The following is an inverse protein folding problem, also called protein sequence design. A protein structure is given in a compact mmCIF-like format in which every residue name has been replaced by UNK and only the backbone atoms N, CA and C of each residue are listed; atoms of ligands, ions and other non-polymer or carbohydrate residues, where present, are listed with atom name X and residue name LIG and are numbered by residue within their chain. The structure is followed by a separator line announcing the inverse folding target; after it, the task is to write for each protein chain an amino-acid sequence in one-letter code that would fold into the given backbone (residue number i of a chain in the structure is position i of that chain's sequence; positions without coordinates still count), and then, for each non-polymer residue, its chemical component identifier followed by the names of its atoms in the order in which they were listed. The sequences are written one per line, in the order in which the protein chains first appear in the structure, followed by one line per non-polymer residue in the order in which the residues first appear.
data_IF_319481656585
#
_entry.id   IF_319481656585
#
_cell.length_a   1.000
_cell.length_b   1.000
_cell.length_c   1.000
_cell.angle_alpha   90.00
_cell.angle_beta   90.00
_cell.angle_gamma   90.00
#
_symmetry.space_group_name_H-M   'P 1'
#
loop_
_entity.id
_entity.type
_entity.pdbx_description
1 polymer ?
#
# COMPACT_ATOMS: atom_id res chain seq x y z
N UNK A 1 -7.97 18.39 11.88
CA UNK A 1 -8.46 18.05 10.73
C UNK A 1 -7.92 18.83 9.27
N UNK A 2 -7.11 19.67 8.90
CA UNK A 2 -6.43 20.00 7.61
C UNK A 2 -5.73 18.69 7.50
N UNK A 3 -4.66 18.20 7.90
CA UNK A 3 -3.42 17.17 8.18
C UNK A 3 -4.36 16.05 7.33
N UNK A 4 -5.67 15.51 8.09
CA UNK A 4 -6.28 14.43 7.81
C UNK A 4 -7.10 14.46 6.54
N UNK A 5 -7.88 15.49 6.26
CA UNK A 5 -8.27 15.95 4.87
C UNK A 5 -7.08 15.98 3.74
N UNK A 6 -6.12 16.86 3.96
CA UNK A 6 -4.69 16.32 2.74
C UNK A 6 -4.09 14.98 3.08
N UNK A 7 -3.91 14.14 4.04
CA UNK A 7 -3.30 12.66 3.55
C UNK A 7 -4.89 11.49 3.24
N UNK A 8 -6.03 12.29 3.19
CA UNK A 8 -6.74 11.49 3.16
C UNK A 8 -6.89 11.36 1.60
N UNK A 9 -7.24 12.68 1.15
CA UNK A 9 -6.90 12.61 -0.13
C UNK A 9 -5.71 12.44 -1.23
N UNK A 10 -4.77 12.48 -0.66
CA UNK A 10 -3.31 12.06 -0.82
C UNK A 10 -3.27 10.31 -0.86
N UNK A 11 -4.43 10.20 -0.48
CA UNK A 11 -4.27 8.27 -0.29
C UNK A 11 -4.68 7.79 -1.80
N UNK A 12 -4.88 8.50 -2.49
CA UNK A 12 -5.15 8.27 -4.01
C UNK A 12 -4.46 7.83 -4.81
N UNK A 13 -3.29 8.32 -4.48
CA UNK A 13 -2.10 8.68 -5.20
C UNK A 13 -1.53 6.82 -5.33
N UNK A 14 -0.99 6.34 -3.74
CA UNK A 14 -1.33 4.77 -4.26
C UNK A 14 -1.95 4.25 -4.60
N UNK A 15 -3.26 4.57 -4.21
CA UNK A 15 -4.76 3.79 -4.72
C UNK A 15 -4.67 3.65 -6.80
N UNK A 16 -3.93 5.21 -7.22
CA UNK A 16 -3.74 5.36 -8.46
C UNK A 16 -2.24 4.29 -9.15
N UNK A 17 -1.15 4.06 -7.88
CA UNK A 17 -0.26 3.17 -8.85
C UNK A 17 -0.96 1.37 -8.48
N UNK A 18 -1.54 1.33 -7.40
CA UNK A 18 -1.75 0.19 -7.88
C UNK A 18 -2.78 -0.63 -8.89
N UNK A 19 -3.85 0.79 -8.93
CA UNK A 19 -4.82 0.45 -10.44
C UNK A 19 -3.82 0.54 -11.29
N UNK A 20 -3.07 1.27 -11.66
CA UNK A 20 -1.51 1.60 -12.65
C UNK A 20 -0.79 -0.45 -13.14
N UNK A 21 -0.64 -0.77 -12.11
CA UNK A 21 0.10 -1.83 -11.97
C UNK A 21 -1.44 -3.17 -12.35
N UNK A 22 -2.42 -2.86 -11.66
CA UNK A 22 -3.29 -3.90 -12.33
C UNK A 22 -3.94 -3.64 -14.11
N UNK A 23 -4.10 -2.62 -14.18
CA UNK A 23 -4.07 -2.06 -15.68
C UNK A 23 -3.16 -2.70 -16.69
N UNK A 24 -1.56 -2.64 -15.96
CA UNK A 24 -0.87 -3.28 -16.88
C UNK A 24 -0.47 -4.62 -16.78
N UNK A 25 -1.43 -5.43 -15.84
CA UNK A 25 -1.42 -6.73 -15.89
C UNK A 25 -2.59 -7.23 -17.07
N UNK A 26 -3.75 -6.45 -16.77
CA UNK A 26 -5.00 -6.77 -17.95
C UNK A 26 -4.36 -6.74 -19.07
N UNK A 27 -3.47 -5.54 -19.04
CA UNK A 27 -3.30 -5.02 -20.92
C UNK A 27 -2.18 -6.27 -21.28
N UNK A 28 -1.53 -6.77 -20.11
CA UNK A 28 -0.35 -8.02 -20.92
C UNK A 28 -1.15 -8.98 -20.71
N UNK A 29 -2.10 -9.60 -20.02
CA UNK A 29 -3.09 -10.70 -20.31
C UNK A 29 -3.91 -10.77 -21.85
N UNK A 30 -4.67 -9.50 -21.77
CA UNK A 30 -4.98 -9.51 -23.26
C UNK A 30 -4.28 -9.10 -24.50
N UNK A 31 -3.11 -8.54 -24.29
CA UNK A 31 -2.43 -9.45 -25.80
C UNK A 31 -1.92 -9.77 -25.44
N UNK A 32 -1.21 -10.80 -24.98
CA UNK A 32 -0.40 -12.13 -24.55
C UNK A 32 -1.52 -13.63 -24.73
N UNK A 33 -3.05 -13.41 -24.54
CA UNK A 33 -4.13 -14.10 -25.04
C UNK A 33 -4.08 -15.29 -23.66
N UNK A 34 -3.44 -15.32 -22.45
CA UNK A 34 -3.03 -16.12 -21.30
C UNK A 34 -2.71 -15.74 -20.48
N UNK A 35 -2.94 -16.05 -19.24
CA UNK A 35 -2.55 -15.24 -17.94
C UNK A 35 -0.81 -15.44 -17.59
N UNK A 36 -0.51 -16.93 -17.78
CA UNK A 36 0.21 -17.95 -17.56
C UNK A 36 1.19 -16.96 -18.48
N UNK A 37 1.27 -16.23 -19.48
CA UNK A 37 2.34 -15.62 -19.91
C UNK A 37 2.56 -13.62 -19.81
N UNK A 38 1.40 -13.26 -18.63
CA UNK A 38 1.73 -12.18 -17.89
C UNK A 38 3.28 -12.08 -17.21
N UNK A 39 3.63 -11.43 -16.87
CA UNK A 39 5.15 -11.34 -16.12
C UNK A 39 5.03 -11.49 -14.73
N UNK A 40 5.65 -12.58 -14.36
CA UNK A 40 5.63 -13.19 -12.93
C UNK A 40 5.50 -12.29 -11.96
N UNK A 41 6.36 -10.98 -12.08
CA UNK A 41 6.38 -10.15 -10.51
C UNK A 41 4.99 -9.15 -10.90
N UNK A 42 4.19 -8.64 -12.24
CA UNK A 42 3.04 -8.58 -12.23
C UNK A 42 1.87 -9.40 -11.44
N UNK A 43 2.28 -10.73 -11.94
CA UNK A 43 1.20 -11.72 -11.23
C UNK A 43 1.26 -11.33 -9.72
N UNK A 44 2.77 -11.69 -9.43
CA UNK A 44 2.89 -12.13 -7.59
C UNK A 44 2.78 -10.43 -7.26
N UNK A 45 2.64 -9.29 -7.84
CA UNK A 45 2.29 -8.01 -7.32
C UNK A 45 1.13 -8.25 -7.20
N UNK A 46 0.04 -8.41 -7.95
CA UNK A 46 -1.76 -8.04 -8.17
C UNK A 46 -2.36 -9.65 -6.61
N UNK A 47 -1.22 -10.64 -6.60
CA UNK A 47 -1.14 -11.53 -5.52
C UNK A 47 -1.40 -10.75 -4.50
N UNK A 48 -0.23 -9.96 -4.56
CA UNK A 48 -0.36 -9.51 -2.75
C UNK A 48 -1.16 -8.46 -2.68
N UNK A 49 -1.43 -7.41 -3.18
CA UNK A 49 -2.10 -6.94 -3.49
C UNK A 49 -3.95 -6.97 -2.90
N UNK A 50 -4.37 -8.65 -3.76
CA UNK A 50 -5.35 -9.15 -3.38
C UNK A 50 -5.27 -9.08 -1.27
N UNK A 51 -4.04 -10.08 -1.13
CA UNK A 51 -4.10 -10.15 0.35
C UNK A 51 -3.69 -9.13 0.87
N UNK A 52 -3.54 -7.71 0.56
CA UNK A 52 -3.60 -6.37 1.11
C UNK A 52 -4.96 -5.97 1.58
N UNK A 53 -5.63 -5.93 0.60
CA UNK A 53 -7.28 -5.75 0.70
C UNK A 53 -7.75 -6.71 1.59
N UNK A 54 -7.34 -8.37 1.43
CA UNK A 54 -8.19 -8.75 2.18
C UNK A 54 -8.24 -8.45 3.99
N UNK A 55 -6.82 -8.14 4.05
CA UNK A 55 -6.30 -7.84 5.25
C UNK A 55 -6.92 -6.44 5.93
N UNK A 56 -6.94 -5.45 5.06
CA UNK A 56 -7.94 -4.64 4.87
C UNK A 56 -9.33 -4.78 5.87
N UNK A 57 -9.92 -5.91 4.54
CA UNK A 57 -11.13 -5.97 4.99
C UNK A 57 -11.89 -7.01 6.10
N UNK A 58 -10.47 -7.78 6.55
CA UNK A 58 -10.65 -8.40 7.71
C UNK A 58 -10.37 -7.42 9.16
N UNK A 59 -9.71 -6.24 9.00
CA UNK A 59 -9.54 -5.65 10.09
C UNK A 59 -10.89 -4.27 10.41
N UNK A 60 -11.60 -4.06 9.32
CA UNK A 60 -12.55 -3.08 9.18
C UNK A 60 -13.99 -4.19 9.82
N UNK A 61 -14.02 -5.60 9.25
CA UNK A 61 -15.03 -6.18 10.27
C UNK A 61 -14.68 -6.89 11.96
N UNK A 62 -13.36 -7.22 12.13
CA UNK A 62 -12.93 -7.21 12.83
C UNK A 62 -12.23 -6.00 14.04
N UNK A 63 -13.12 -5.66 14.67
CA UNK A 63 -12.66 -4.17 14.95
C UNK A 63 -12.01 -4.37 16.30
N UNK A 64 -10.40 -3.50 16.57
CA UNK A 64 -9.80 -3.84 17.66
C UNK A 64 -10.22 -2.30 18.61
N UNK A 65 -10.28 -1.61 17.77
CA UNK A 65 -10.25 -0.21 18.62
C UNK A 65 -11.30 0.72 17.75
N UNK A 66 -11.70 1.55 18.17
CA UNK A 66 -11.93 2.80 17.09
C UNK A 66 -11.40 4.09 17.70
N UNK A 67 -11.33 4.94 16.32
CA UNK A 67 -10.98 6.42 16.10
C UNK A 67 -11.01 7.11 17.71
N UNK A 68 -10.18 8.16 17.78
CA UNK A 68 -10.03 8.80 19.06
C UNK A 68 -11.02 10.18 18.91
N UNK A 69 -11.71 10.15 17.73
CA UNK A 69 -12.36 11.48 17.36
C UNK A 69 -13.35 11.11 16.42
N UNK A 70 -14.63 11.66 16.11
CA UNK A 70 -16.07 10.95 15.21
C UNK A 70 -15.53 11.61 13.43
N UNK A 71 -15.30 10.71 12.85
CA UNK A 71 -15.08 11.15 11.20
C UNK A 71 -17.11 11.25 11.00
N UNK A 72 -17.03 12.89 9.94
CA UNK A 72 -18.37 12.78 9.80
C UNK A 72 -19.96 12.49 11.09
N UNK A 73 -19.59 12.82 12.29
CA UNK A 73 -20.04 12.23 13.39
C UNK A 73 -20.41 10.98 13.41
N UNK A 74 -19.88 10.24 12.61
CA UNK A 74 -19.66 8.57 12.83
C UNK A 74 -18.25 8.00 13.75
N UNK A 75 -18.36 6.86 14.18
CA UNK A 75 -17.49 6.52 15.05
C UNK A 75 -16.72 5.21 14.45
N UNK A 76 -15.80 5.27 13.88
CA UNK A 76 -15.38 4.33 12.94
C UNK A 76 -14.17 3.30 13.25
N UNK A 77 -13.81 2.28 12.68
CA UNK A 77 -12.66 1.44 13.41
C UNK A 77 -11.37 2.31 13.01
N UNK A 78 -10.18 1.95 13.74
CA UNK A 78 -8.84 2.70 13.79
C UNK A 78 -7.78 1.86 13.64
N UNK A 79 -8.18 0.68 14.41
CA UNK A 79 -6.42 -0.16 13.98
C UNK A 79 -6.85 -1.36 12.53
N UNK A 80 -5.80 -1.79 12.20
CA UNK A 80 -4.84 -0.48 11.96
C UNK A 80 -4.99 0.35 10.86
N UNK A 81 -4.22 1.84 10.94
CA UNK A 81 -4.91 2.53 10.26
C UNK A 81 -4.39 2.47 8.20
N UNK A 82 -6.07 1.90 8.45
CA UNK A 82 -5.78 1.55 6.52
C UNK A 82 -5.04 2.62 5.50
N UNK A 83 -4.31 4.02 5.64
CA UNK A 83 -3.97 4.68 5.38
C UNK A 83 -2.59 4.07 4.89
N UNK A 84 -2.11 4.38 6.41
CA UNK A 84 -1.00 3.79 6.66
C UNK A 84 -0.57 2.16 6.13
N UNK A 85 -1.29 1.26 6.15
CA UNK A 85 -0.97 0.23 5.29
C UNK A 85 -1.36 0.38 4.13
N UNK A 86 -2.08 0.92 3.40
CA UNK A 86 -2.24 0.93 1.85
C UNK A 86 -0.56 1.67 1.28
N UNK A 87 -0.58 2.44 2.10
CA UNK A 87 1.23 3.45 1.22
C UNK A 87 2.05 2.84 2.17
N UNK A 88 2.31 2.01 2.50
CA UNK A 88 3.35 1.44 3.21
C UNK A 88 3.55 -0.18 2.42
N UNK A 89 2.36 -0.47 1.94
CA UNK A 89 2.45 -1.84 0.98
C UNK A 89 2.57 -1.34 -0.43
N UNK A 90 1.48 -0.54 -1.08
CA UNK A 90 1.78 -0.07 -2.49
C UNK A 90 3.26 0.82 -2.83
N UNK A 91 3.73 2.04 -2.27
CA UNK A 91 4.97 2.89 -2.55
C UNK A 91 5.95 1.94 -2.43
N UNK A 92 6.40 1.13 -1.22
CA UNK A 92 7.58 0.58 -1.54
C UNK A 92 7.93 -0.66 -2.81
N UNK A 93 6.79 -1.37 -2.70
CA UNK A 93 6.56 -2.22 -3.71
C UNK A 93 6.74 -1.83 -5.10
N UNK A 94 5.90 -0.15 -5.46
CA UNK A 94 5.93 0.49 -6.47
C UNK A 94 7.56 0.70 -6.85
N UNK A 95 8.55 0.83 -5.89
CA UNK A 95 9.96 1.31 -5.57
C UNK A 95 10.62 -0.10 -6.13
N UNK A 96 10.16 -1.02 -6.24
CA UNK A 96 10.85 -2.09 -6.11
C UNK A 96 10.34 -2.42 -7.71
N UNK A 97 9.38 -2.31 -8.43
CA UNK A 97 9.31 -2.47 -9.68
C UNK A 97 10.17 -1.63 -10.71
N UNK A 98 10.03 -0.35 -10.24
CA UNK A 98 11.01 0.79 -10.70
C UNK A 98 12.69 0.78 -10.81
N UNK A 99 12.92 -0.13 -9.48
CA UNK A 99 14.23 -0.34 -9.78
C UNK A 99 15.46 -0.59 -10.69
N UNK A 100 14.24 -1.73 -11.58
CA UNK A 100 14.91 -2.10 -12.50
C UNK A 100 15.35 -1.53 -13.71
N UNK A 101 14.49 -0.47 -13.90
CA UNK A 101 15.14 0.57 -14.08
C UNK A 101 15.92 1.99 -14.11
N UNK A 102 17.85 1.68 -14.45
CA UNK A 102 18.60 2.38 -13.51
C UNK A 102 18.56 3.95 -13.87
N UNK A 103 17.61 4.85 -14.58
CA UNK A 103 17.49 6.23 -14.45
C UNK A 103 16.64 6.78 -13.39
N UNK A 104 15.93 6.25 -12.58
CA UNK A 104 14.73 7.02 -11.75
C UNK A 104 14.95 6.96 -10.15
N UNK A 105 16.31 7.32 -10.41
CA UNK A 105 16.41 8.13 -8.80
C UNK A 105 16.10 8.85 -8.10
N UNK A 106 15.42 10.13 -9.04
CA UNK A 106 14.94 11.25 -8.86
C UNK A 106 13.14 10.83 -7.86
N UNK A 107 12.82 9.67 -9.04
CA UNK A 107 10.92 9.28 -8.50
C UNK A 107 11.49 8.40 -7.49
N UNK A 108 12.49 7.58 -7.22
CA UNK A 108 12.49 6.41 -5.63
C UNK A 108 12.52 7.57 -5.05
N UNK A 109 13.21 8.68 -5.24
CA UNK A 109 13.52 9.40 -3.67
C UNK A 109 12.15 10.11 -3.61
N UNK A 110 11.26 10.79 -4.35
CA UNK A 110 10.00 11.40 -4.54
C UNK A 110 8.86 10.60 -3.73
N UNK A 111 9.07 9.18 -4.45
CA UNK A 111 8.12 8.07 -3.73
C UNK A 111 8.17 7.87 -2.10
N UNK A 112 9.47 7.79 -2.29
CA UNK A 112 9.99 7.55 -0.59
C UNK A 112 10.01 8.95 0.73
N UNK A 113 9.92 10.06 -0.19
CA UNK A 113 9.88 11.15 0.87
C UNK A 113 7.93 11.50 1.07
N UNK A 114 7.25 10.94 -0.10
CA UNK A 114 5.98 11.02 0.07
C UNK A 114 5.14 10.41 1.51
N UNK A 115 5.95 8.95 0.77
CA UNK A 115 5.91 7.73 1.96
C UNK A 115 6.02 8.01 3.56
N UNK A 116 7.11 8.83 3.62
CA UNK A 116 7.23 9.15 5.27
C UNK A 116 6.65 10.46 5.09
N UNK A 117 6.14 11.48 4.59
CA UNK A 117 5.07 12.14 4.73
C UNK A 117 3.83 11.98 5.40
N UNK A 118 3.36 10.63 4.65
CA UNK A 118 1.90 10.26 4.78
C UNK A 118 1.73 9.60 6.03
N UNK A 119 2.74 9.40 6.76
CA UNK A 119 3.01 8.63 7.74
C UNK A 119 2.70 9.35 8.77
N UNK A 120 3.54 10.54 8.35
CA UNK A 120 4.09 11.43 9.66
C UNK A 120 2.77 11.87 9.82
N UNK A 121 2.01 12.14 8.40
CA UNK A 121 0.86 13.41 8.41
C UNK A 121 -0.02 12.70 9.17
N UNK A 122 -0.30 11.16 8.80
CA UNK A 122 -1.46 10.50 9.78
C UNK A 122 -1.10 10.37 11.33
N UNK A 123 -0.17 10.10 11.84
CA UNK A 123 0.13 10.31 12.98
C UNK A 123 -0.32 11.90 13.40
N UNK A 124 0.53 12.79 12.96
CA UNK A 124 -0.09 14.25 13.79
C UNK A 124 -1.35 14.62 13.07
N UNK A 125 -2.42 14.32 12.47
CA UNK A 125 -3.42 14.53 12.05
C UNK A 125 -4.84 13.99 13.32
N UNK A 126 -3.92 13.44 14.28
CA UNK A 126 -4.52 13.40 15.61
C UNK A 126 -6.33 11.87 15.60
N UNK A 127 -6.64 11.71 14.20
CA UNK A 127 -7.60 10.98 13.92
C UNK A 127 -7.61 9.36 14.24
N UNK A 128 -5.92 8.90 14.49
CA UNK A 128 -5.35 7.70 14.80
C UNK A 128 -4.87 7.54 16.13
N UNK A 129 -5.01 6.51 16.68
CA UNK A 129 -3.97 6.08 17.97
C UNK A 129 -2.70 5.84 17.75
N UNK A 130 -1.46 6.49 17.98
CA UNK A 130 -0.55 6.20 17.99
C UNK A 130 0.08 4.33 17.52
N UNK A 131 -0.79 3.36 18.16
CA UNK A 131 -0.85 2.28 18.24
C UNK A 131 -1.18 1.32 16.84
N UNK A 132 -2.18 2.57 16.32
CA UNK A 132 -2.73 1.96 15.10
C UNK A 132 -1.92 2.92 13.78
N UNK A 133 -0.98 3.42 13.91
CA UNK A 133 0.01 3.84 13.17
C UNK A 133 1.24 2.56 13.34
N UNK A 134 1.30 2.10 14.53
CA UNK A 134 2.89 1.25 14.47
C UNK A 134 1.93 0.02 13.83
N UNK A 135 1.01 -0.51 14.73
CA UNK A 135 0.42 -1.62 14.01
C UNK A 135 0.47 -1.75 12.10
N UNK A 136 0.10 -0.79 12.05
CA UNK A 136 -0.13 -0.31 10.73
C UNK A 136 1.31 -0.72 9.95
N UNK A 137 2.44 0.22 10.32
CA UNK A 137 3.87 0.29 9.80
C UNK A 137 4.52 -1.64 9.98
N UNK A 138 4.49 -1.91 11.34
CA UNK A 138 4.89 -3.52 11.48
C UNK A 138 4.05 -4.55 10.65
N UNK A 139 2.80 -4.65 10.52
CA UNK A 139 2.12 -5.52 9.20
C UNK A 139 2.59 -5.17 8.21
N UNK A 140 2.78 -3.96 7.61
CA UNK A 140 2.83 -3.23 6.36
C UNK A 140 4.45 -3.95 5.80
N UNK A 141 4.94 -3.56 6.78
CA UNK A 141 6.68 -4.58 6.83
C UNK A 141 6.45 -5.59 6.51
N UNK A 142 6.07 -6.32 7.29
CA UNK A 142 6.24 -8.07 6.95
C UNK A 142 5.52 -8.49 6.04
N UNK A 143 4.69 -7.64 5.64
CA UNK A 143 3.92 -7.96 3.92
C UNK A 143 5.10 -7.62 3.05
N UNK A 144 5.40 -6.69 3.02
CA UNK A 144 6.12 -6.42 2.59
C UNK A 144 7.74 -6.95 1.70
N UNK A 145 8.08 -7.53 3.29
CA UNK A 145 9.84 -8.16 3.22
C UNK A 145 8.97 -9.84 2.72
N UNK A 146 8.16 -10.52 3.05
CA UNK A 146 7.31 -11.44 2.65
C UNK A 146 7.36 -11.77 1.03
N UNK A 147 7.12 -10.43 0.71
CA UNK A 147 6.41 -10.28 -0.60
C UNK A 147 8.02 -10.24 -1.65
N UNK A 148 8.74 -9.37 -0.56
CA UNK A 148 10.49 -9.32 -1.73
C UNK A 148 11.02 -10.40 -1.43
N UNK A 149 10.68 -11.29 -0.39
CA UNK A 149 11.35 -12.72 -0.55
C UNK A 149 11.29 -13.93 -1.51
N UNK A 150 9.80 -13.72 -1.51
CA UNK A 150 9.08 -14.31 -2.35
C UNK A 150 9.57 -13.90 -4.14
N UNK A 151 9.73 -12.72 -4.29
CA UNK A 151 9.69 -11.68 -5.73
C UNK A 151 11.72 -12.30 -6.01
N UNK A 152 12.75 -12.46 -4.98
CA UNK A 152 13.70 -12.67 -4.81
C UNK A 152 13.91 -14.07 -5.24
N UNK A 153 13.22 -14.89 -4.70
CA UNK A 153 13.03 -16.47 -5.24
C UNK A 153 12.77 -16.78 -6.76
N UNK A 154 11.87 -16.08 -6.95
CA UNK A 154 11.46 -16.25 -8.59
C UNK A 154 12.30 -15.79 -9.74
N UNK A 155 13.52 -14.95 -9.12
CA UNK A 155 14.15 -14.49 -10.15
C UNK A 155 16.23 -15.28 -10.06
N UNK A 156 15.87 -16.02 -9.08
CA UNK A 156 16.76 -16.58 -8.91
C UNK A 156 16.75 -18.01 -9.86
N UNK A 157 16.04 -18.39 -9.86
CA UNK A 157 15.24 -19.74 -10.74
C UNK A 157 15.23 -19.35 -12.27
#
# INVERSE_FOLDING_TARGET
MLLYTITDWLSLVPAAFGLGFALTGLWQWIRRKSILKVDRSILLLGVFYAVVLAVYLFFEKVVINYRPVLIGGVLEASYPSSTTVLVLCIMPTAVMQLRSHAQKKGIIMAITAFTVFMVIGRLLSGVHWVTDIIGGILLSTGLVLLYDAINHSFKVR
#
